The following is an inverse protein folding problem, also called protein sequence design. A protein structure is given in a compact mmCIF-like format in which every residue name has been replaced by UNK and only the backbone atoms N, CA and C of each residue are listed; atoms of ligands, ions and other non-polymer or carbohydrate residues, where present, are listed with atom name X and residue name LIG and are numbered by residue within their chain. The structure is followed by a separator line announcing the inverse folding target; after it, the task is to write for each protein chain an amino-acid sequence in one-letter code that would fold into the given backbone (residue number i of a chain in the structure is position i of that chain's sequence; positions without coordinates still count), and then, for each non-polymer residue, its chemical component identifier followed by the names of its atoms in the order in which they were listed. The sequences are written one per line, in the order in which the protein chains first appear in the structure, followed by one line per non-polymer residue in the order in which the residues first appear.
data_IF_795807397464
#
_entry.id   IF_795807397464
#
_cell.length_a   1.000
_cell.length_b   1.000
_cell.length_c   1.000
_cell.angle_alpha   90.00
_cell.angle_beta   90.00
_cell.angle_gamma   90.00
#
_symmetry.space_group_name_H-M   'P 1'
#
loop_
_entity.id
_entity.type
_entity.pdbx_description
1 polymer ?
#
# COMPACT_ATOMS: atom_id res chain seq x y z
N UNK A 1 7.07 10.69 -0.65
CA UNK A 1 5.60 10.52 -0.88
C UNK A 1 6.11 12.08 -1.52
N UNK A 2 4.89 12.24 -2.28
CA UNK A 2 4.60 13.47 -2.86
C UNK A 2 3.17 13.57 -2.86
N UNK A 3 3.10 14.87 -2.23
CA UNK A 3 1.42 15.08 -1.98
C UNK A 3 1.06 16.64 -1.95
N UNK A 4 -0.09 17.14 -2.46
CA UNK A 4 -0.51 18.61 -2.74
C UNK A 4 -1.41 18.74 -1.91
N UNK A 5 -2.02 19.52 -1.35
CA UNK A 5 -3.03 20.46 -0.06
C UNK A 5 -3.32 21.35 -1.19
N UNK A 6 -4.55 21.38 -1.17
CA UNK A 6 -5.77 22.82 -2.17
C UNK A 6 -5.98 23.40 -0.83
N UNK A 7 -6.34 24.88 -1.37
CA UNK A 7 -6.81 25.45 -0.55
C UNK A 7 -8.28 25.15 0.22
N UNK A 8 -9.24 24.42 -0.09
CA UNK A 8 -10.47 23.41 0.20
C UNK A 8 -10.41 22.85 1.00
N UNK A 9 -10.31 23.00 2.34
CA UNK A 9 -10.65 22.10 3.45
C UNK A 9 -11.21 20.88 3.04
N UNK A 10 -10.22 19.58 3.68
CA UNK A 10 -10.61 18.42 3.75
C UNK A 10 -10.09 17.64 2.12
N UNK A 11 -9.37 18.45 0.75
CA UNK A 11 -9.14 17.94 -0.54
C UNK A 11 -8.10 18.09 -0.54
N UNK A 12 -7.16 16.88 -0.94
CA UNK A 12 -5.97 16.70 -1.12
C UNK A 12 -5.67 15.95 -2.18
N UNK A 13 -4.23 15.49 -2.44
CA UNK A 13 -3.85 14.20 -2.75
C UNK A 13 -2.42 13.95 -2.59
N UNK A 14 -2.13 12.52 -2.48
CA UNK A 14 -1.10 12.02 -1.95
C UNK A 14 -0.24 11.09 -2.66
N UNK A 15 0.95 10.06 -3.25
CA UNK A 15 1.25 9.61 -3.99
C UNK A 15 2.86 9.07 -3.69
N UNK A 16 2.89 7.56 -3.48
CA UNK A 16 3.98 6.91 -3.10
C UNK A 16 4.29 6.00 -3.68
N UNK A 17 5.62 5.49 -3.37
CA UNK A 17 5.98 4.38 -4.03
C UNK A 17 7.05 3.56 -2.59
N UNK A 18 7.00 2.44 -2.08
CA UNK A 18 7.40 2.48 -0.85
C UNK A 18 8.25 1.00 -1.29
N UNK A 19 9.46 0.63 -0.94
CA UNK A 19 10.08 -0.59 -0.36
C UNK A 19 10.13 -0.98 0.80
N UNK A 20 9.19 -2.71 0.67
CA UNK A 20 9.69 -3.22 1.73
C UNK A 20 10.40 -4.02 1.89
N UNK A 21 11.16 -5.12 2.71
CA UNK A 21 11.73 -6.08 3.20
C UNK A 21 10.53 -6.24 4.17
N UNK A 22 10.19 -7.99 3.89
CA UNK A 22 9.37 -8.28 5.13
C UNK A 22 9.55 -10.09 4.65
N UNK A 23 8.73 -10.15 5.56
CA UNK A 23 8.23 -12.11 5.59
C UNK A 23 7.21 -12.23 6.04
N UNK A 24 6.46 -13.21 4.95
CA UNK A 24 4.71 -13.29 4.85
C UNK A 24 5.03 -14.74 4.57
N UNK A 25 3.98 -15.04 5.82
CA UNK A 25 3.80 -16.60 5.93
C UNK A 25 4.89 -17.18 5.87
N UNK A 26 6.16 -16.80 6.42
CA UNK A 26 7.54 -17.72 6.70
C UNK A 26 8.45 -17.07 5.90
N UNK A 27 8.08 -16.73 4.31
CA UNK A 27 9.42 -16.48 3.18
C UNK A 27 9.44 -15.21 3.16
N UNK A 28 11.12 -14.80 3.02
CA UNK A 28 11.90 -13.84 3.03
C UNK A 28 11.99 -13.18 1.76
N UNK A 29 11.82 -12.05 1.94
CA UNK A 29 12.04 -11.36 0.40
C UNK A 29 11.86 -9.73 0.59
N UNK A 30 11.76 -9.05 -0.60
CA UNK A 30 11.16 -7.78 -0.88
C UNK A 30 10.22 -7.57 -1.67
N UNK A 31 9.71 -6.03 -2.10
CA UNK A 31 8.74 -5.98 -2.72
C UNK A 31 8.89 -4.26 -2.33
N UNK A 32 7.78 -3.82 -3.89
CA UNK A 32 7.20 -2.44 -3.60
C UNK A 32 5.65 -2.09 -3.44
N UNK A 33 5.44 -0.88 -3.04
CA UNK A 33 3.66 -0.94 -2.72
C UNK A 33 3.65 0.34 -3.94
N UNK A 34 2.81 0.60 -4.24
CA UNK A 34 2.06 1.83 -5.03
C UNK A 34 1.05 2.47 -4.41
N UNK A 35 1.52 3.36 -3.41
CA UNK A 35 -0.12 4.29 -2.97
C UNK A 35 -0.50 5.37 -3.82
N UNK A 36 -1.35 5.76 -3.67
CA UNK A 36 -2.31 6.57 -4.22
C UNK A 36 -3.61 7.32 -3.51
N UNK A 37 -3.43 8.16 -2.32
CA UNK A 37 -4.61 8.84 -1.76
C UNK A 37 -5.43 9.93 -2.29
N UNK A 38 -6.38 10.24 -2.13
CA UNK A 38 -7.42 11.28 -3.01
C UNK A 38 -8.11 11.61 -1.52
N UNK A 39 -8.17 12.53 -1.12
CA UNK A 39 -9.38 13.71 -0.16
C UNK A 39 -10.08 14.36 -1.28
N UNK A 40 -11.37 14.37 -1.12
CA UNK A 40 -12.02 15.17 -1.96
C UNK A 40 -13.22 15.57 -0.92
N UNK A 41 -12.97 16.71 -0.52
CA UNK A 41 -14.35 17.31 0.73
C UNK A 41 -14.03 16.52 1.90
N UNK A 42 -13.27 15.48 2.38
CA UNK A 42 -13.82 15.17 3.47
C UNK A 42 -13.97 13.29 3.11
N UNK A 43 -13.97 12.95 1.69
CA UNK A 43 -14.21 11.39 1.32
C UNK A 43 -12.90 11.44 0.83
N UNK A 44 -12.34 9.92 1.33
CA UNK A 44 -11.52 9.83 0.76
C UNK A 44 -11.16 8.32 0.33
N UNK A 45 -10.53 8.75 -0.66
CA UNK A 45 -9.86 7.45 -1.52
C UNK A 45 -8.82 6.44 -1.35
N UNK A 46 -8.02 5.29 -1.42
CA UNK A 46 -6.91 4.62 -1.20
C UNK A 46 -6.76 3.72 -2.03
N UNK A 47 -5.63 3.80 -2.94
CA UNK A 47 -5.24 2.58 -3.76
C UNK A 47 -3.69 2.28 -2.87
N UNK A 48 -3.71 1.35 -2.44
CA UNK A 48 -2.45 0.58 -1.98
C UNK A 48 -2.33 -0.80 -2.65
N UNK A 49 -1.39 -1.25 -3.31
CA UNK A 49 -0.80 -2.13 -4.10
C UNK A 49 0.46 -2.59 -4.39
N UNK A 50 0.74 -3.93 -4.36
CA UNK A 50 1.72 -4.86 -4.48
C UNK A 50 2.14 -3.88 -6.09
N UNK A 51 3.10 -3.26 -6.51
CA UNK A 51 3.91 -3.26 -7.53
C UNK A 51 4.38 -4.83 -8.30
N UNK A 52 3.58 -4.71 -9.89
CA UNK A 52 3.57 -5.86 -10.55
C UNK A 52 5.42 -6.18 -10.66
N UNK A 53 5.52 -7.67 -10.43
CA UNK A 53 6.60 -7.93 -10.38
C UNK A 53 7.89 -7.47 -9.44
N UNK A 54 7.53 -6.65 -8.62
CA UNK A 54 8.40 -6.23 -7.78
C UNK A 54 8.87 -7.05 -6.54
N UNK A 55 8.82 -8.39 -6.56
CA UNK A 55 8.64 -9.39 -5.36
C UNK A 55 10.13 -9.62 -5.96
N UNK A 56 10.94 -9.92 -4.66
CA UNK A 56 12.18 -10.34 -4.50
C UNK A 56 12.71 -11.75 -3.47
N UNK A 57 13.65 -12.71 -3.79
CA UNK A 57 13.68 -13.57 -2.66
C UNK A 57 12.92 -15.13 -3.13
N UNK A 58 11.82 -14.80 -1.60
CA UNK A 58 10.69 -16.33 -1.87
C UNK A 58 9.36 -15.23 -2.07
N UNK A 59 9.48 -14.22 -2.17
CA UNK A 59 8.46 -13.28 -2.71
C UNK A 59 8.07 -12.94 -4.08
N UNK A 60 8.59 -13.82 -4.94
CA UNK A 60 9.20 -13.46 -6.12
C UNK A 60 7.61 -13.76 -6.99
N UNK A 61 6.76 -13.57 -7.57
CA UNK A 61 5.56 -13.01 -8.05
C UNK A 61 4.54 -12.97 -7.45
N UNK A 62 4.73 -12.05 -6.41
CA UNK A 62 3.61 -11.57 -5.48
C UNK A 62 2.73 -10.86 -6.06
N UNK A 63 1.64 -11.02 -5.74
CA UNK A 63 0.70 -9.70 -6.00
C UNK A 63 -0.44 -9.32 -4.83
N UNK A 64 -0.98 -8.38 -4.98
CA UNK A 64 -1.62 -8.41 -3.75
C UNK A 64 -2.37 -6.60 -3.39
N UNK A 65 -3.30 -6.35 -2.62
CA UNK A 65 -3.48 -4.92 -2.57
C UNK A 65 -3.62 -4.93 -0.89
N UNK A 66 -3.51 -4.03 -0.11
CA UNK A 66 -3.25 -3.18 1.48
C UNK A 66 -4.68 -2.32 1.59
N UNK A 67 -5.60 -3.00 2.38
CA UNK A 67 -6.30 -2.17 3.15
C UNK A 67 -5.84 -1.56 4.22
N UNK A 68 -6.34 -0.30 4.38
CA UNK A 68 -6.13 0.60 5.70
C UNK A 68 -7.22 0.69 6.45
N UNK A 69 -7.61 0.35 7.58
CA UNK A 69 -8.18 1.31 8.63
C UNK A 69 -8.01 1.82 9.65
N UNK A 70 -8.38 2.85 9.99
CA UNK A 70 -7.95 4.10 11.10
C UNK A 70 -9.23 3.49 12.23
N UNK A 71 -8.89 2.80 13.64
CA UNK A 71 -9.39 2.47 14.62
C UNK A 71 -9.12 3.21 15.66
N UNK A 72 -9.32 3.77 16.89
CA UNK A 72 -8.89 4.87 17.63
C UNK A 72 -7.50 5.28 17.57
N UNK A 73 -7.14 5.79 16.98
CA UNK A 73 -5.73 6.65 15.95
C UNK A 73 -4.94 5.61 16.04
N UNK A 74 -5.11 4.20 15.53
CA UNK A 74 -4.45 3.08 15.37
C UNK A 74 -4.49 2.79 13.79
N UNK A 75 -3.40 2.31 13.15
CA UNK A 75 -3.75 2.09 11.94
C UNK A 75 -3.71 0.78 11.88
N UNK A 76 -4.80 -0.03 11.06
CA UNK A 76 -4.60 -1.62 10.77
C UNK A 76 -4.42 -1.74 9.44
N UNK A 77 -3.56 -2.35 9.00
CA UNK A 77 -3.52 -3.03 7.73
C UNK A 77 -3.75 -4.45 7.30
N UNK A 78 -4.36 -4.92 6.53
CA UNK A 78 -4.82 -6.12 6.05
C UNK A 78 -4.14 -6.31 4.61
N UNK A 79 -3.25 -7.11 4.29
CA UNK A 79 -2.91 -7.52 2.80
C UNK A 79 -3.31 -8.87 2.51
N UNK A 80 -4.39 -8.56 1.38
CA UNK A 80 -4.54 -9.62 0.48
C UNK A 80 -3.95 -9.82 -0.43
N UNK A 81 -3.22 -11.17 -0.72
CA UNK A 81 -2.58 -11.60 -1.40
C UNK A 81 -2.12 -12.45 -2.02
N UNK A 82 -1.64 -12.94 -3.79
CA UNK A 82 -1.55 -13.99 -3.76
C UNK A 82 0.09 -14.37 -4.31
N UNK A 83 0.84 -15.49 -3.71
CA UNK A 83 2.18 -15.91 -4.13
C UNK A 83 2.05 -17.70 -4.29
N UNK A 84 2.94 -17.34 -5.92
CA UNK A 84 2.76 -18.55 -6.43
C UNK A 84 3.49 -19.78 -5.16
N UNK A 85 2.94 -21.17 -5.81
CA UNK A 85 3.67 -22.06 -4.86
C UNK A 85 5.19 -22.29 -5.69
N UNK A 86 6.20 -22.58 -3.81
CA UNK A 86 7.27 -22.61 -4.88
C UNK A 86 7.80 -23.80 -6.08
#
# INVERSE_FOLDING_TARGET
MLTFMTPVEGSAVYVAIEVVHATLNGRQGGFAFFHAGVSERGGQSLTYRVVPDSGSGELLGLSGELTLKIMDKVHHYTLEYTLPSP
#
